data_IF_760035577536
#
_entry.id   IF_760035577536
#
_cell.length_a   1.000
_cell.length_b   1.000
_cell.length_c   1.000
_cell.angle_alpha   90.00
_cell.angle_beta   90.00
_cell.angle_gamma   90.00
#
_symmetry.space_group_name_H-M   'P 1'
#
loop_
_entity.id
_entity.type
_entity.pdbx_description
1 polymer ?
#
# COMPACT_ATOMS: atom_id res chain seq x y z
N UNK A 1 17.39 -3.21 -17.43
CA UNK A 1 17.69 -3.41 -16.36
C UNK A 1 16.67 -3.29 -15.41
N UNK A 2 15.62 -3.60 -14.86
CA UNK A 2 14.43 -3.13 -13.76
C UNK A 2 12.96 -3.42 -13.71
N UNK A 3 12.68 -4.18 -14.62
CA UNK A 3 11.00 -5.00 -14.29
C UNK A 3 10.87 -6.07 -12.69
N UNK A 4 11.97 -6.51 -12.88
CA UNK A 4 11.83 -7.92 -11.62
C UNK A 4 12.15 -6.91 -10.72
N UNK A 5 12.87 -6.22 -10.61
CA UNK A 5 13.76 -5.30 -9.15
C UNK A 5 12.16 -4.60 -8.85
N UNK A 6 11.57 -3.90 -9.75
CA UNK A 6 10.12 -3.01 -9.28
C UNK A 6 9.16 -4.53 -8.99
N UNK A 7 9.30 -4.88 -9.30
CA UNK A 7 7.93 -5.72 -9.51
C UNK A 7 8.24 -6.79 -7.76
N UNK A 8 9.43 -7.02 -7.73
CA UNK A 8 9.74 -7.82 -6.28
C UNK A 8 9.41 -6.53 -5.00
N UNK A 9 10.02 -5.07 -5.52
CA UNK A 9 9.14 -3.97 -4.32
C UNK A 9 7.89 -3.93 -4.12
N UNK A 10 7.05 -4.12 -5.25
CA UNK A 10 5.83 -4.28 -5.13
C UNK A 10 5.06 -5.21 -4.18
N UNK A 11 5.89 -6.22 -4.55
CA UNK A 11 5.34 -7.81 -3.82
C UNK A 11 5.49 -7.83 -2.22
N UNK A 12 6.73 -6.97 -2.21
CA UNK A 12 7.26 -7.04 -0.60
C UNK A 12 6.75 -5.83 0.09
N UNK A 13 6.59 -4.73 -0.67
CA UNK A 13 4.87 -3.91 -0.52
C UNK A 13 3.85 -3.81 0.31
N UNK A 14 3.12 -5.21 -0.77
CA UNK A 14 1.99 -5.68 -0.68
C UNK A 14 1.80 -6.95 0.27
N UNK A 15 2.62 -7.57 0.38
CA UNK A 15 3.02 -8.51 2.23
C UNK A 15 3.28 -7.62 3.38
N UNK A 16 4.02 -6.61 3.27
CA UNK A 16 4.63 -5.78 4.47
C UNK A 16 2.98 -4.97 4.83
N UNK A 17 2.34 -4.51 4.25
CA UNK A 17 1.09 -3.63 3.91
C UNK A 17 0.03 -4.69 4.39
N UNK A 18 -0.17 -6.28 3.96
CA UNK A 18 -1.47 -6.89 4.32
C UNK A 18 -0.56 -7.55 5.75
N UNK A 19 0.51 -7.88 6.12
CA UNK A 19 1.01 -8.11 7.24
C UNK A 19 0.22 -7.03 8.39
N UNK A 20 0.90 -5.81 8.23
CA UNK A 20 0.45 -4.23 9.01
C UNK A 20 -0.79 -4.13 9.92
N UNK A 21 -1.83 -4.50 8.30
CA UNK A 21 -3.70 -4.44 8.44
C UNK A 21 -3.60 -5.76 9.11
N UNK A 22 -3.30 -6.75 9.00
CA UNK A 22 -3.99 -7.98 10.05
C UNK A 22 -4.77 -8.68 8.23
N UNK A 23 -4.47 -8.00 6.97
CA UNK A 23 -5.77 -8.37 6.53
C UNK A 23 -5.46 -10.18 6.12
N UNK A 24 -6.77 -10.69 6.21
CA UNK A 24 -7.19 -11.98 5.74
C UNK A 24 -7.72 -12.48 4.06
N UNK A 25 -8.07 -13.55 3.41
CA UNK A 25 -9.15 -14.34 2.78
C UNK A 25 -8.83 -13.31 1.62
N UNK A 26 -10.45 -12.49 1.47
CA UNK A 26 -10.66 -11.97 0.29
C UNK A 26 -10.03 -10.17 0.10
N UNK A 27 -9.92 -9.90 1.40
CA UNK A 27 -9.69 -8.99 0.99
C UNK A 27 -8.06 -8.69 1.23
N UNK A 28 -7.20 -9.23 1.48
CA UNK A 28 -5.98 -9.47 1.46
C UNK A 28 -5.02 -9.51 -0.18
N UNK A 29 -6.22 -10.55 -1.06
CA UNK A 29 -6.17 -10.62 -2.45
C UNK A 29 -6.39 -9.37 -3.19
N UNK A 30 -7.09 -8.47 -2.76
CA UNK A 30 -7.84 -7.62 -3.54
C UNK A 30 -6.34 -6.33 -3.00
N UNK A 31 -6.13 -6.25 -1.75
CA UNK A 31 -5.01 -5.25 -1.23
C UNK A 31 -3.51 -5.59 -2.46
N UNK A 32 -3.24 -6.75 -2.24
CA UNK A 32 -2.16 -7.34 -3.01
C UNK A 32 -2.33 -7.00 -4.20
N UNK A 33 -3.20 -7.30 -5.05
CA UNK A 33 -3.21 -7.29 -6.55
C UNK A 33 -3.37 -5.56 -6.52
N UNK A 34 -4.29 -4.56 -5.97
CA UNK A 34 -3.70 -2.97 -6.27
C UNK A 34 -2.64 -2.39 -5.86
N UNK A 35 -1.76 -3.31 -4.98
CA UNK A 35 -0.59 -2.73 -5.16
C UNK A 35 0.37 -2.96 -5.91
N UNK A 36 0.20 -4.23 -6.50
CA UNK A 36 1.26 -5.01 -7.19
C UNK A 36 0.95 -4.15 -9.06
N UNK A 37 -0.54 -4.25 -9.25
CA UNK A 37 -0.49 -3.21 -10.29
C UNK A 37 -0.62 -1.60 -10.20
N UNK A 38 -1.06 -1.43 -9.01
CA UNK A 38 -1.17 0.51 -9.28
C UNK A 38 0.04 1.24 -8.32
N UNK A 39 1.08 0.47 -7.22
CA UNK A 39 1.79 0.46 -6.47
C UNK A 39 1.05 1.13 -4.94
N UNK A 40 1.91 1.21 -3.73
CA UNK A 40 1.37 1.51 -2.55
C UNK A 40 0.87 2.88 -2.32
N UNK A 41 1.42 4.09 -3.11
CA UNK A 41 0.79 5.23 -2.74
C UNK A 41 -0.48 5.30 -3.07
N UNK A 42 -0.95 4.69 -5.07
CA UNK A 42 -2.33 4.62 -5.22
C UNK A 42 -3.13 3.99 -4.22
N UNK A 43 -2.69 2.90 -3.78
CA UNK A 43 -3.97 2.37 -2.63
C UNK A 43 -3.82 3.06 -1.23
N UNK A 44 -2.73 4.01 -0.59
CA UNK A 44 -3.51 4.57 0.68
C UNK A 44 -3.89 5.84 0.47
N UNK A 45 -3.97 6.36 -1.38
CA UNK A 45 -4.82 7.36 -1.62
C UNK A 45 -6.27 7.56 -2.21
N UNK A 46 -6.63 5.69 -2.99
CA UNK A 46 -7.71 5.37 -3.13
C UNK A 46 -8.21 3.96 -2.87
N UNK A 47 -7.64 3.65 -1.69
CA UNK A 47 -8.47 2.08 -0.99
C UNK A 47 -9.73 2.11 -1.14
N UNK A 48 -10.44 3.51 -0.98
CA UNK A 48 -12.26 3.38 -1.46
C UNK A 48 -12.31 2.60 -2.10
N UNK A 49 -11.66 2.66 -3.44
CA UNK A 49 -12.18 1.74 -4.78
C UNK A 49 -12.11 0.25 -4.80
N UNK A 50 -11.70 -0.35 -3.50
CA UNK A 50 -11.75 -1.57 -3.82
C UNK A 50 -12.64 -2.60 -2.94
N UNK A 51 -13.85 -1.58 -2.31
CA UNK A 51 -14.71 -2.23 -2.01
C UNK A 51 -14.78 -2.90 -0.80
N UNK A 52 -13.98 -2.87 0.03
CA UNK A 52 -13.63 -3.72 1.23
C UNK A 52 -14.55 -3.57 2.63
N UNK A 53 -14.88 -4.45 3.36
CA UNK A 53 -15.45 -4.25 4.68
C UNK A 53 -15.00 -3.39 5.21
N UNK A 54 -15.84 -2.63 6.04
CA UNK A 54 -15.68 -1.33 6.85
C UNK A 54 -14.58 -1.61 7.85
N UNK A 55 -14.53 -2.68 8.49
CA UNK A 55 -13.24 -3.06 9.33
C UNK A 55 -11.70 -3.32 8.99
N UNK A 56 -11.72 -3.21 7.12
CA UNK A 56 -10.77 -3.28 6.32
C UNK A 56 -10.17 -1.80 5.89
N UNK A 57 -11.37 -1.04 5.80
CA UNK A 57 -11.39 -0.14 5.02
C UNK A 57 -11.03 1.37 6.38
N UNK A 58 -11.15 0.97 7.37
CA UNK A 58 -10.75 2.40 8.82
C UNK A 58 -9.15 1.57 9.08
N UNK A 59 -8.83 0.60 9.04
CA UNK A 59 -7.56 0.18 9.39
C UNK A 59 -6.43 0.80 8.37
N UNK A 60 -6.49 0.62 7.18
CA UNK A 60 -6.38 1.56 6.16
C UNK A 60 -6.23 3.08 6.63
N UNK A 61 -7.24 3.60 7.04
CA UNK A 61 -7.74 4.97 7.45
C UNK A 61 -6.82 5.50 8.80
N UNK A 62 -6.96 4.80 9.71
CA UNK A 62 -5.65 4.31 10.90
C UNK A 62 -4.05 4.46 10.22
N UNK A 63 -3.93 3.54 9.57
CA UNK A 63 -2.37 3.47 8.60
C UNK A 63 -1.91 4.94 8.22
N UNK A 64 -2.92 5.23 7.39
CA UNK A 64 -2.95 6.37 6.46
C UNK A 64 -2.79 7.73 7.42
N UNK A 65 -3.19 7.69 8.93
CA UNK A 65 -3.21 8.96 9.58
C UNK A 65 -1.91 8.62 10.48
N UNK A 66 -1.51 7.70 10.88
CA UNK A 66 0.53 7.61 11.42
C UNK A 66 0.99 7.92 10.44
N UNK A 67 0.92 7.63 8.79
CA UNK A 67 2.24 7.89 8.05
C UNK A 67 1.94 9.62 8.14
N UNK A 68 1.06 9.90 8.09
CA UNK A 68 0.61 11.67 7.97
C UNK A 68 1.11 12.41 9.54
N UNK A 69 1.04 11.71 9.99
CA UNK A 69 1.53 11.95 11.79
C UNK A 69 3.25 11.52 11.55
N UNK A 70 3.98 10.99 11.10
CA UNK A 70 5.35 10.70 11.13
C UNK A 70 5.95 11.10 9.90
N UNK A 71 5.68 10.54 8.85
CA UNK A 71 6.20 11.32 7.45
C UNK A 71 5.85 12.33 6.46
N UNK A 72 4.71 12.81 7.12
CA UNK A 72 3.95 14.13 6.29
C UNK A 72 2.90 13.50 5.11
N UNK A 73 2.38 14.61 4.12
CA UNK A 73 1.45 14.25 3.56
C UNK A 73 1.83 13.44 2.54
N UNK A 74 1.13 12.32 2.23
CA UNK A 74 1.25 10.92 1.47
C UNK A 74 1.06 11.74 0.20
N UNK A 75 0.08 12.67 -0.12
CA UNK A 75 -0.03 13.28 -1.76
C UNK A 75 1.22 14.12 -1.95
N UNK A 76 2.28 14.37 -1.01
CA UNK A 76 3.35 15.00 -1.50
C UNK A 76 4.28 14.25 -1.47
N UNK A 77 4.28 12.94 -0.55
CA UNK A 77 5.56 12.28 -0.48
C UNK A 77 6.22 11.57 -1.74
N UNK A 78 7.68 11.53 -1.80
CA UNK A 78 8.34 11.21 -3.16
C UNK A 78 8.25 9.45 -2.89
N UNK A 79 7.40 8.91 -3.16
CA UNK A 79 7.82 7.33 -3.07
C UNK A 79 8.60 6.85 -4.06
N UNK A 80 8.96 7.23 -5.32
CA UNK A 80 10.07 6.96 -6.70
C UNK A 80 11.15 6.65 -5.63
N UNK A 81 11.39 7.77 -4.65
CA UNK A 81 12.90 7.48 -4.17
C UNK A 81 13.22 5.73 -3.30
N UNK A 82 12.03 5.57 -2.87
CA UNK A 82 11.44 3.87 -2.65
C UNK A 82 11.96 3.03 -3.32
N UNK A 83 11.27 3.22 -4.39
CA UNK A 83 11.32 2.41 -6.18
C UNK A 83 12.81 2.28 -6.65
N UNK A 84 13.53 3.67 -6.70
CA UNK A 84 15.60 3.20 -7.40
C UNK A 84 15.88 2.44 -5.93
N UNK A 85 15.90 2.49 -5.01
CA UNK A 85 16.43 1.83 -3.58
C UNK A 85 18.23 2.11 -4.17
N UNK A 86 18.60 2.82 -2.67
CA UNK A 86 19.68 2.51 -2.16
C UNK A 86 20.73 1.21 -2.88
#
# INVERSE_FOLDING_TARGET
MNQNRTEQIRENNAETITWILGATGEAKEKIKSYIMDQGIKSFLLHHKQLELATEEDEKIDVLKRVIKTFDGDIETMNFSDMDEGC
#
